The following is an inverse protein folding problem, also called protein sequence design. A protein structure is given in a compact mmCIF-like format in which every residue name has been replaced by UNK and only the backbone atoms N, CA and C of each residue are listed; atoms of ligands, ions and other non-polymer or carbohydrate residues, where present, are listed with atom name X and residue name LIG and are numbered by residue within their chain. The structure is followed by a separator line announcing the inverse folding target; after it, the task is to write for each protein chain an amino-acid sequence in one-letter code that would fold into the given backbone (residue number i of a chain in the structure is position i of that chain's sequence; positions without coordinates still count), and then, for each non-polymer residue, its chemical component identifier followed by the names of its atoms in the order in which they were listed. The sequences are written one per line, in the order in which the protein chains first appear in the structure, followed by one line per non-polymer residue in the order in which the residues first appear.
data_IF_863311283057
#
_entry.id   IF_863311283057
#
_cell.length_a   1.000
_cell.length_b   1.000
_cell.length_c   1.000
_cell.angle_alpha   90.00
_cell.angle_beta   90.00
_cell.angle_gamma   90.00
#
_symmetry.space_group_name_H-M   'P 1'
#
loop_
_entity.id
_entity.type
_entity.pdbx_description
1 polymer ?
#
# COMPACT_ATOMS: atom_id res chain seq x y z
N UNK A 1 -15.95 19.82 -6.61
CA UNK A 1 -15.89 20.11 -7.42
C UNK A 1 -16.22 21.65 -8.13
N UNK A 2 -16.52 23.02 -7.04
CA UNK A 2 -16.41 24.48 -6.89
C UNK A 2 -15.18 24.60 -5.95
N UNK A 3 -14.77 23.63 -5.55
CA UNK A 3 -13.01 23.90 -4.59
C UNK A 3 -12.19 23.81 -5.61
N UNK A 4 -12.38 22.71 -6.35
CA UNK A 4 -11.30 22.33 -7.34
C UNK A 4 -11.03 22.80 -8.53
N UNK A 5 -12.26 23.73 -9.15
CA UNK A 5 -12.41 24.23 -10.37
C UNK A 5 -11.81 25.61 -9.55
N UNK A 6 -12.23 26.20 -8.22
CA UNK A 6 -12.07 27.87 -8.11
C UNK A 6 -12.90 28.18 -8.63
N UNK A 7 -14.48 27.97 -8.76
CA UNK A 7 -15.59 28.86 -9.17
C UNK A 7 -16.98 27.99 -8.48
N UNK A 8 -17.68 28.62 -8.26
CA UNK A 8 -19.28 29.03 -7.99
C UNK A 8 -20.31 28.65 -8.74
N UNK A 9 -20.22 28.98 -10.08
CA UNK A 9 -20.57 28.27 -11.32
C UNK A 9 -20.32 27.33 -12.41
N UNK A 10 -21.15 26.24 -11.83
CA UNK A 10 -20.71 25.42 -12.99
C UNK A 10 -21.91 25.07 -14.02
N UNK A 11 -21.77 24.59 -14.79
CA UNK A 11 -23.14 23.92 -15.70
C UNK A 11 -23.53 23.02 -15.59
N UNK A 12 -24.83 22.70 -14.96
CA UNK A 12 -25.25 21.34 -14.68
C UNK A 12 -25.10 20.32 -15.19
N UNK A 13 -25.26 20.22 -16.36
CA UNK A 13 -24.95 19.18 -17.28
C UNK A 13 -23.02 18.43 -17.17
N UNK A 14 -22.59 19.46 -16.94
CA UNK A 14 -20.66 19.16 -16.32
C UNK A 14 -21.15 18.34 -15.38
N UNK A 15 -21.71 18.83 -14.13
CA UNK A 15 -21.47 18.39 -13.03
C UNK A 15 -22.51 17.13 -12.99
N UNK A 16 -23.29 16.88 -13.79
CA UNK A 16 -23.87 15.20 -14.16
C UNK A 16 -23.28 14.39 -14.56
N UNK A 17 -22.51 14.84 -15.61
CA UNK A 17 -21.31 14.30 -16.74
C UNK A 17 -20.14 13.56 -15.27
N UNK A 18 -20.04 14.50 -14.79
CA UNK A 18 -18.63 14.28 -13.76
C UNK A 18 -19.37 13.46 -12.71
N UNK A 19 -20.27 13.55 -12.23
CA UNK A 19 -21.08 12.25 -11.15
C UNK A 19 -21.89 11.06 -11.55
N UNK A 20 -21.89 11.18 -13.10
CA UNK A 20 -21.97 9.84 -13.17
C UNK A 20 -21.03 9.35 -13.57
N UNK A 21 -19.79 9.96 -13.97
CA UNK A 21 -18.57 9.10 -13.97
C UNK A 21 -18.02 8.46 -12.92
N UNK A 22 -17.96 9.32 -12.32
CA UNK A 22 -17.02 9.52 -10.96
C UNK A 22 -17.72 8.78 -9.78
N UNK A 23 -19.07 8.02 -9.81
CA UNK A 23 -20.28 7.62 -9.29
C UNK A 23 -20.38 8.06 -7.73
N UNK A 24 -20.05 9.68 -7.38
CA UNK A 24 -19.81 9.77 -6.32
C UNK A 24 -19.00 9.96 -5.39
N UNK A 25 -17.52 9.52 -6.17
CA UNK A 25 -16.46 9.05 -5.59
C UNK A 25 -15.64 10.36 -5.60
N UNK A 26 -15.09 10.92 -4.06
CA UNK A 26 -14.92 12.25 -3.46
C UNK A 26 -13.18 12.82 -4.34
N UNK A 27 -12.43 11.16 -4.61
CA UNK A 27 -11.59 11.70 -4.71
C UNK A 27 -10.96 11.41 -6.16
N UNK A 28 -11.71 10.41 -6.83
CA UNK A 28 -12.08 10.33 -8.93
C UNK A 28 -12.64 11.36 -9.22
N UNK A 29 -14.04 12.39 -8.22
CA UNK A 29 -14.38 13.60 -8.35
C UNK A 29 -13.32 14.63 -8.75
N UNK A 30 -12.35 15.08 -7.63
CA UNK A 30 -12.02 15.84 -7.41
C UNK A 30 -10.42 15.56 -9.03
N UNK A 31 -9.97 14.15 -8.82
CA UNK A 31 -9.19 14.25 -10.44
C UNK A 31 -9.28 14.44 -11.74
N UNK A 32 -10.67 14.36 -11.78
CA UNK A 32 -11.69 14.04 -12.85
C UNK A 32 -11.27 15.75 -13.30
N UNK A 33 -11.92 16.40 -12.33
CA UNK A 33 -11.95 17.96 -12.09
C UNK A 33 -10.40 18.49 -12.27
N UNK A 34 -9.62 17.75 -11.81
CA UNK A 34 -7.97 18.59 -12.16
C UNK A 34 -7.43 18.00 -13.09
N UNK A 35 -7.88 16.98 -13.69
CA UNK A 35 -7.42 16.39 -14.92
C UNK A 35 -8.23 17.11 -16.21
N UNK A 36 -9.43 17.63 -16.00
CA UNK A 36 -9.97 18.73 -17.06
C UNK A 36 -9.18 20.40 -16.88
N UNK A 37 -8.76 20.72 -16.16
CA UNK A 37 -8.07 21.67 -15.85
C UNK A 37 -6.89 21.77 -16.31
N UNK A 38 -6.05 20.88 -16.37
CA UNK A 38 -4.62 20.26 -16.90
C UNK A 38 -4.68 20.28 -18.26
N UNK A 39 -5.83 19.62 -18.85
CA UNK A 39 -5.90 19.21 -20.15
C UNK A 39 -6.55 20.90 -20.69
N UNK A 40 -6.80 21.93 -20.12
CA UNK A 40 -7.79 22.83 -20.67
C UNK A 40 -8.91 22.71 -21.13
N UNK A 41 -9.32 21.85 -20.49
CA UNK A 41 -10.59 21.37 -21.20
C UNK A 41 -12.04 22.06 -20.57
N UNK A 42 -11.55 22.45 -19.52
CA UNK A 42 -12.50 23.68 -18.72
C UNK A 42 -12.00 24.76 -18.99
N UNK A 43 -12.53 26.13 -18.90
CA UNK A 43 -12.06 27.45 -18.75
C UNK A 43 -12.70 27.82 -17.12
N UNK A 44 -12.17 28.66 -16.53
CA UNK A 44 -12.69 29.78 -15.23
C UNK A 44 -12.70 30.94 -16.01
N UNK A 45 -13.76 31.89 -16.06
CA UNK A 45 -14.03 32.82 -16.15
C UNK A 45 -14.74 33.36 -15.60
N UNK A 46 -14.41 34.87 -14.68
CA UNK A 46 -15.33 35.35 -13.88
C UNK A 46 -16.13 34.70 -13.28
N UNK A 47 -15.63 33.37 -11.81
CA UNK A 47 -15.86 32.80 -10.98
C UNK A 47 -17.25 31.83 -11.83
N UNK A 48 -16.93 31.63 -12.74
CA UNK A 48 -17.59 30.50 -14.11
C UNK A 48 -16.76 29.61 -14.58
N UNK A 49 -17.29 28.18 -14.55
CA UNK A 49 -16.74 27.65 -15.47
C UNK A 49 -17.74 27.15 -16.94
N UNK A 50 -16.86 27.01 -17.73
CA UNK A 50 -17.37 26.89 -19.18
C UNK A 50 -16.51 25.57 -19.64
N UNK A 51 -16.99 24.70 -20.52
CA UNK A 51 -16.05 23.43 -21.43
C UNK A 51 -15.97 24.43 -22.54
N UNK A 52 -14.74 23.87 -22.97
CA UNK A 52 -13.83 24.17 -24.20
C UNK A 52 -14.29 23.23 -25.34
N UNK A 53 -14.66 23.46 -25.90
CA UNK A 53 -15.20 22.84 -27.22
C UNK A 53 -16.93 22.24 -26.58
N UNK A 54 -17.04 20.65 -27.21
CA UNK A 54 -17.95 20.01 -26.08
C UNK A 54 -18.05 18.86 -25.32
N UNK A 55 -19.21 19.23 -24.38
CA UNK A 55 -19.19 18.11 -23.56
C UNK A 55 -18.77 16.52 -23.54
N UNK A 56 -20.03 16.50 -24.78
CA UNK A 56 -19.70 14.63 -25.34
C UNK A 56 -18.35 14.48 -26.22
N UNK A 57 -16.93 15.74 -26.34
CA UNK A 57 -16.04 15.62 -26.67
C UNK A 57 -14.72 15.00 -25.28
N UNK A 58 -15.32 15.54 -24.35
CA UNK A 58 -14.09 15.04 -23.03
C UNK A 58 -13.78 13.97 -22.46
N UNK A 59 -12.63 13.53 -22.79
CA UNK A 59 -12.01 12.26 -22.61
C UNK A 59 -12.03 12.21 -21.13
N UNK A 60 -13.08 11.45 -20.43
CA UNK A 60 -13.70 11.31 -18.88
C UNK A 60 -12.97 9.60 -18.72
N UNK A 61 -11.50 9.89 -17.69
CA UNK A 61 -11.52 8.78 -17.63
C UNK A 61 -12.65 7.78 -17.46
N UNK A 62 -12.17 6.24 -17.61
CA UNK A 62 -13.29 5.20 -17.55
C UNK A 62 -13.46 4.35 -15.96
N UNK A 63 -12.67 4.78 -15.19
CA UNK A 63 -12.31 4.39 -13.67
C UNK A 63 -11.42 5.44 -12.57
N UNK A 64 -11.14 5.15 -11.46
CA UNK A 64 -10.10 5.46 -10.93
C UNK A 64 -9.21 5.31 -10.98
N UNK A 65 -8.62 4.03 -10.93
CA UNK A 65 -7.19 3.38 -10.88
C UNK A 65 -6.58 4.19 -12.64
N UNK A 66 -7.23 3.83 -13.49
CA UNK A 66 -7.25 4.73 -14.59
C UNK A 66 -6.80 6.09 -14.56
N UNK A 67 -6.86 7.03 -13.78
CA UNK A 67 -6.61 8.30 -13.62
C UNK A 67 -5.63 8.26 -13.13
N UNK A 68 -5.35 7.32 -11.91
CA UNK A 68 -4.21 7.06 -11.03
C UNK A 68 -2.88 6.98 -11.92
N UNK A 69 -3.40 5.80 -13.01
CA UNK A 69 -2.15 5.28 -13.70
C UNK A 69 -1.77 6.24 -14.36
N UNK A 70 -2.48 6.93 -15.28
CA UNK A 70 -1.97 8.24 -15.91
C UNK A 70 -1.25 9.36 -15.00
N UNK A 71 -1.46 9.38 -13.73
CA UNK A 71 -1.01 10.41 -12.83
C UNK A 71 0.67 9.41 -12.60
N UNK A 72 1.09 8.48 -12.49
CA UNK A 72 1.92 7.21 -12.02
C UNK A 72 2.69 8.13 -13.38
N UNK A 73 2.43 7.68 -14.43
CA UNK A 73 3.13 7.76 -15.91
C UNK A 73 3.25 9.12 -15.92
N UNK A 74 2.77 10.48 -15.60
CA UNK A 74 3.51 11.47 -15.74
C UNK A 74 4.53 11.96 -14.38
N UNK A 75 4.97 11.27 -13.48
CA UNK A 75 6.21 11.30 -12.81
C UNK A 75 7.25 10.67 -13.51
N UNK A 76 8.39 11.39 -12.90
CA UNK A 76 9.86 10.57 -13.46
C UNK A 76 9.43 9.23 -12.85
N UNK A 77 10.40 8.86 -13.75
CA UNK A 77 11.34 7.31 -13.35
C UNK A 77 11.28 6.73 -12.23
N UNK A 78 12.18 7.49 -11.33
CA UNK A 78 12.71 7.58 -10.06
C UNK A 78 12.01 7.48 -9.19
N UNK A 79 10.96 8.82 -8.69
CA UNK A 79 9.88 8.86 -7.92
C UNK A 79 8.82 7.60 -8.30
N UNK A 80 8.47 7.24 -9.38
CA UNK A 80 7.50 6.00 -10.18
C UNK A 80 8.26 4.68 -8.84
N UNK A 81 9.34 4.40 -9.20
CA UNK A 81 9.85 3.13 -8.77
C UNK A 81 10.10 3.36 -7.36
N UNK A 82 10.26 4.54 -6.87
CA UNK A 82 10.29 4.86 -5.14
C UNK A 82 8.70 4.29 -4.71
N UNK A 83 7.65 4.76 -5.77
CA UNK A 83 6.28 4.63 -5.22
C UNK A 83 6.37 3.10 -5.29
N UNK A 84 6.52 2.38 -6.12
CA UNK A 84 6.15 1.04 -6.58
C UNK A 84 6.67 0.53 -4.97
N UNK A 85 8.18 0.64 -4.65
CA UNK A 85 8.85 -0.12 -3.93
C UNK A 85 8.21 0.23 -2.64
N UNK A 86 7.89 1.79 -1.94
CA UNK A 86 7.06 1.89 -0.94
C UNK A 86 5.62 1.76 -0.85
N UNK A 87 4.87 0.82 -2.29
CA UNK A 87 4.14 -0.01 -1.86
C UNK A 87 3.85 -1.40 -1.76
N UNK A 88 5.22 -1.83 -1.83
CA UNK A 88 5.43 -3.12 -1.24
C UNK A 88 5.27 -3.03 0.55
N UNK A 89 6.12 -1.81 1.25
CA UNK A 89 6.02 -2.09 2.34
C UNK A 89 4.95 -1.96 3.24
N UNK A 90 3.81 -1.31 2.49
CA UNK A 90 2.51 -1.02 3.32
C UNK A 90 1.86 0.57 3.07
N UNK A 91 0.78 0.41 3.55
CA UNK A 91 -0.13 2.09 3.88
C UNK A 91 1.02 3.11 4.05
N UNK A 92 1.58 2.89 4.99
CA UNK A 92 2.62 3.60 5.71
C UNK A 92 3.71 2.94 5.94
N UNK A 93 4.95 3.59 5.47
CA UNK A 93 6.26 3.19 5.33
C UNK A 93 6.51 4.10 5.96
N UNK A 94 8.02 3.49 6.95
CA UNK A 94 9.13 4.66 7.46
C UNK A 94 10.07 4.66 6.64
N UNK A 95 11.35 5.51 6.34
CA UNK A 95 12.03 5.94 5.27
C UNK A 95 12.79 5.24 5.76
N UNK A 96 13.28 4.45 6.49
CA UNK A 96 14.71 3.69 7.29
C UNK A 96 13.86 2.40 6.60
N UNK A 97 13.19 1.81 6.27
CA UNK A 97 12.68 0.72 6.05
C UNK A 97 12.73 0.88 3.85
N UNK A 98 12.51 2.20 4.30
CA UNK A 98 12.52 2.59 2.53
C UNK A 98 14.13 2.60 2.15
N UNK A 99 15.34 3.43 2.65
CA UNK A 99 16.71 3.46 2.40
C UNK A 99 17.33 2.44 2.02
N UNK A 100 16.73 0.71 2.52
CA UNK A 100 17.39 -0.23 2.73
C UNK A 100 16.54 -1.13 1.62
N UNK A 101 15.72 -0.98 0.63
CA UNK A 101 15.06 -1.38 -0.44
C UNK A 101 15.20 -0.80 -1.35
N UNK A 102 15.38 0.72 -1.07
CA UNK A 102 16.06 1.42 -2.35
C UNK A 102 17.28 1.20 -3.37
N UNK A 103 18.16 1.14 -4.88
CA UNK A 103 19.11 0.68 -4.83
C UNK A 103 20.12 1.77 -4.65
N UNK A 104 19.52 3.28 -5.36
CA UNK A 104 20.39 4.71 -4.64
C UNK A 104 19.25 5.26 -3.91
N UNK A 105 20.11 5.55 -2.83
CA UNK A 105 19.34 6.29 -1.51
C UNK A 105 19.83 7.78 -1.83
N UNK A 106 20.71 8.42 -2.66
CA UNK A 106 21.06 9.60 -2.43
C UNK A 106 20.35 10.84 -2.73
N UNK A 107 19.38 10.84 -3.34
CA UNK A 107 18.39 11.64 -3.55
C UNK A 107 16.57 11.32 -3.04
N UNK A 108 17.12 10.10 -2.34
CA UNK A 108 15.53 9.72 -1.27
C UNK A 108 14.88 10.68 -0.85
N UNK A 109 15.23 11.60 -0.01
CA UNK A 109 14.39 12.97 0.67
C UNK A 109 13.92 13.75 -0.57
N UNK A 110 15.01 14.23 -1.40
CA UNK A 110 14.36 14.71 -2.72
C UNK A 110 12.61 14.21 -3.61
N UNK A 111 12.99 13.30 -3.63
CA UNK A 111 11.90 12.32 -4.14
C UNK A 111 10.69 12.31 -3.31
N UNK A 112 10.99 11.77 -2.43
CA UNK A 112 9.68 12.00 -1.29
C UNK A 112 9.19 13.55 -0.99
N UNK A 113 9.56 14.41 -1.35
CA UNK A 113 9.46 16.29 -1.21
C UNK A 113 8.29 15.84 -2.35
N UNK A 114 9.15 15.77 -3.61
CA UNK A 114 8.37 15.79 -4.61
C UNK A 114 7.03 14.80 -4.54
N UNK A 115 7.27 13.57 -4.26
CA UNK A 115 5.99 12.72 -4.21
C UNK A 115 4.77 13.51 -3.30
N UNK A 116 5.47 14.20 -2.18
CA UNK A 116 4.56 15.06 -1.51
C UNK A 116 3.99 16.25 -2.51
N UNK A 117 4.84 17.36 -2.80
CA UNK A 117 4.38 18.29 -3.22
C UNK A 117 2.83 17.94 -4.52
N UNK A 118 3.16 16.88 -5.23
CA UNK A 118 2.40 16.20 -6.40
C UNK A 118 1.08 15.23 -5.56
N UNK A 119 0.73 15.22 -4.48
CA UNK A 119 -0.37 14.64 -3.72
C UNK A 119 -0.49 13.53 -3.64
N UNK A 120 0.80 12.50 -3.36
CA UNK A 120 0.84 11.21 -3.90
C UNK A 120 1.00 10.38 -2.75
N UNK A 121 1.56 11.39 -1.59
CA UNK A 121 2.09 10.76 -0.46
C UNK A 121 2.07 12.21 0.79
N UNK A 122 2.13 11.97 1.79
CA UNK A 122 1.68 12.61 3.09
C UNK A 122 2.73 12.17 3.82
N UNK A 123 3.32 12.85 4.86
CA UNK A 123 3.88 12.81 6.07
C UNK A 123 3.09 12.58 6.83
N UNK A 124 3.14 11.39 7.86
CA UNK A 124 2.29 10.72 9.03
C UNK A 124 3.12 11.03 10.06
N UNK A 125 4.07 11.42 10.23
CA UNK A 125 4.82 11.44 11.49
C UNK A 125 6.30 11.81 11.37
N UNK A 126 7.12 12.61 12.14
CA UNK A 126 8.40 13.28 11.96
C UNK A 126 9.13 12.50 12.97
N UNK A 127 9.15 11.92 14.66
CA UNK A 127 9.90 11.72 15.05
C UNK A 127 9.03 10.34 15.59
N UNK A 128 9.72 9.18 16.24
CA UNK A 128 11.44 9.32 16.17
C UNK A 128 12.00 9.20 15.04
N UNK A 129 10.90 8.70 13.92
CA UNK A 129 11.37 8.35 12.54
C UNK A 129 10.56 9.06 11.55
N UNK A 130 10.75 9.31 10.44
CA UNK A 130 9.63 10.26 9.46
C UNK A 130 8.71 8.74 8.86
N UNK A 131 7.50 8.83 9.01
CA UNK A 131 6.52 8.09 8.08
C UNK A 131 5.77 8.75 7.67
N UNK A 132 5.76 8.25 6.13
CA UNK A 132 4.66 8.34 5.14
C UNK A 132 3.70 7.39 5.02
N UNK A 133 3.17 8.27 4.38
CA UNK A 133 1.57 7.22 3.95
C UNK A 133 1.03 7.64 2.66
N UNK A 134 0.58 6.80 2.22
CA UNK A 134 -0.19 6.83 0.33
C UNK A 134 -1.43 7.87 0.82
N UNK A 135 -1.74 9.34 0.14
CA UNK A 135 -3.13 9.57 -0.26
C UNK A 135 -4.16 8.81 -0.43
N UNK A 136 -4.10 8.07 -0.91
CA UNK A 136 -5.14 7.28 -1.18
C UNK A 136 -4.73 5.98 -1.39
N UNK A 137 -5.56 4.80 -1.21
CA UNK A 137 -5.36 3.68 -0.85
C UNK A 137 -5.36 3.18 -2.19
N UNK A 138 -5.82 3.62 -3.39
CA UNK A 138 -5.73 2.99 -4.81
C UNK A 138 -4.85 3.28 -4.97
N UNK A 139 -3.58 4.80 -4.58
CA UNK A 139 -2.62 5.09 -5.32
C UNK A 139 -1.71 4.07 -5.16
N UNK A 140 -1.33 3.57 -3.60
CA UNK A 140 -0.77 2.39 -3.33
C UNK A 140 -0.99 0.92 -4.22
N UNK A 141 -2.40 0.47 -4.16
CA UNK A 141 -3.13 -0.39 -5.09
C UNK A 141 -2.78 -0.58 -6.47
N UNK A 142 -2.62 0.99 -7.44
CA UNK A 142 -2.27 1.01 -8.45
C UNK A 142 -0.64 0.96 -8.60
N UNK A 143 0.15 1.41 -7.54
CA UNK A 143 1.66 1.10 -7.93
C UNK A 143 1.97 -0.49 -7.48
N UNK A 144 1.19 -0.88 -6.54
CA UNK A 144 1.86 -2.01 -5.95
C UNK A 144 1.43 -3.17 -7.40
N UNK A 145 0.54 -3.01 -8.24
CA UNK A 145 -0.49 -4.24 -9.10
C UNK A 145 0.45 -3.71 -10.45
N UNK A 146 1.50 -2.60 -10.34
CA UNK A 146 1.94 -1.96 -11.88
C UNK A 146 3.36 -2.98 -11.70
N UNK A 147 3.47 -3.78 -10.58
CA UNK A 147 4.69 -4.62 -10.04
C UNK A 147 4.26 -6.47 -10.98
N UNK A 148 5.23 -6.17 -11.38
CA UNK A 148 5.61 -8.29 -11.95
C UNK A 148 5.63 -8.89 -10.64
N UNK A 149 4.74 -9.99 -10.64
CA UNK A 149 4.88 -11.28 -9.70
C UNK A 149 6.56 -10.99 -9.04
N UNK A 150 7.30 -11.38 -10.20
CA UNK A 150 8.71 -11.85 -9.35
C UNK A 150 9.39 -10.50 -8.94
N UNK A 151 8.93 -9.66 -9.10
CA UNK A 151 9.47 -8.26 -8.17
C UNK A 151 8.81 -7.71 -7.17
N UNK A 152 7.72 -8.39 -7.06
CA UNK A 152 6.72 -8.24 -6.03
C UNK A 152 7.54 -9.36 -4.94
N UNK A 153 7.24 -10.87 -5.52
CA UNK A 153 8.66 -11.70 -4.81
C UNK A 153 9.89 -11.11 -4.25
N UNK A 154 10.68 -10.54 -4.90
CA UNK A 154 11.79 -9.94 -4.46
C UNK A 154 11.75 -9.23 -3.83
N UNK A 155 10.64 -8.11 -3.63
CA UNK A 155 10.60 -6.65 -3.12
C UNK A 155 9.66 -7.32 -1.77
N UNK A 156 9.32 -8.09 -1.83
CA UNK A 156 8.50 -8.48 -0.22
C UNK A 156 9.82 -9.04 0.57
N UNK A 157 10.68 -10.02 0.32
CA UNK A 157 11.79 -10.42 0.63
C UNK A 157 12.83 -9.44 1.13
N UNK A 158 13.36 -8.72 0.24
CA UNK A 158 14.08 -7.37 0.65
C UNK A 158 13.50 -6.42 2.03
N UNK A 159 12.01 -5.92 1.79
CA UNK A 159 11.38 -4.90 2.78
C UNK A 159 11.46 -6.12 4.30
N UNK A 160 10.80 -7.46 4.08
CA UNK A 160 11.25 -8.86 4.82
C UNK A 160 12.35 -8.16 5.98
N UNK A 161 13.47 -8.63 5.13
CA UNK A 161 14.84 -8.29 5.73
C UNK A 161 15.59 -6.90 6.36
N UNK A 162 14.86 -5.97 5.31
CA UNK A 162 14.93 -4.27 6.01
C UNK A 162 14.14 -4.36 7.16
N UNK A 163 13.08 -4.70 7.24
CA UNK A 163 12.51 -4.65 8.56
C UNK A 163 12.54 -5.41 10.16
N UNK A 164 13.21 -6.46 9.69
CA UNK A 164 14.25 -7.41 10.69
C UNK A 164 15.48 -6.29 11.14
N UNK A 165 16.01 -5.99 10.17
CA UNK A 165 17.57 -5.11 10.85
C UNK A 165 17.15 -3.46 11.49
N UNK A 166 15.65 -2.74 11.21
CA UNK A 166 15.52 -1.46 11.64
C UNK A 166 14.83 -2.08 12.54
N UNK A 167 14.11 -2.96 13.13
CA UNK A 167 13.22 -2.97 14.56
C UNK A 167 14.02 -3.37 15.41
N UNK A 168 15.23 -4.17 15.10
CA UNK A 168 16.00 -4.75 15.78
C UNK A 168 15.30 -6.05 16.96
N UNK A 169 15.17 -5.22 18.54
CA UNK A 169 14.66 -5.90 19.63
C UNK A 169 13.05 -5.33 19.53
N UNK A 170 12.49 -4.40 18.72
CA UNK A 170 10.96 -4.16 18.63
C UNK A 170 10.68 -5.17 17.64
N UNK A 171 11.26 -6.20 17.48
CA UNK A 171 10.69 -6.95 16.19
C UNK A 171 9.35 -7.61 16.64
N UNK A 172 9.24 -8.12 17.95
CA UNK A 172 8.08 -8.87 18.83
C UNK A 172 6.69 -7.91 18.08
N UNK A 173 6.88 -6.99 18.27
CA UNK A 173 5.50 -5.82 17.68
C UNK A 173 5.05 -6.41 15.94
N UNK A 174 5.71 -7.20 15.62
CA UNK A 174 5.73 -7.32 14.27
C UNK A 174 6.26 -8.32 12.95
N UNK A 175 6.23 -9.38 14.13
CA UNK A 175 6.11 -10.71 13.83
C UNK A 175 5.24 -11.28 12.48
N UNK A 176 3.96 -11.02 12.82
CA UNK A 176 2.52 -11.08 11.79
C UNK A 176 3.02 -10.09 10.76
N UNK A 177 3.44 -9.01 10.42
CA UNK A 177 4.02 -8.17 9.22
C UNK A 177 5.57 -9.31 8.23
N UNK A 178 6.07 -9.81 9.79
CA UNK A 178 7.06 -10.14 9.02
C UNK A 178 6.74 -11.52 8.39
N UNK A 179 5.88 -12.12 8.62
CA UNK A 179 5.50 -13.67 8.10
C UNK A 179 4.92 -13.46 6.94
N UNK A 180 3.88 -12.37 7.13
CA UNK A 180 3.46 -12.01 5.37
C UNK A 180 4.33 -11.56 4.78
N UNK A 181 5.05 -10.82 4.71
CA UNK A 181 6.71 -10.54 3.28
C UNK A 181 7.22 -11.43 3.44
N UNK A 182 7.52 -12.34 4.31
CA UNK A 182 8.33 -13.86 4.05
C UNK A 182 6.95 -15.02 3.12
N UNK A 183 5.86 -14.62 3.10
CA UNK A 183 4.92 -15.56 2.58
C UNK A 183 5.06 -15.30 1.08
N UNK A 184 4.61 -13.94 1.02
CA UNK A 184 4.72 -13.13 0.00
C UNK A 184 5.99 -13.48 -1.28
N UNK A 185 7.19 -13.66 -0.29
CA UNK A 185 8.27 -13.46 -0.96
C UNK A 185 8.70 -14.88 -1.18
N UNK A 186 7.89 -15.76 -1.01
CA UNK A 186 7.78 -17.77 -1.27
C UNK A 186 8.87 -17.81 0.13
N UNK A 187 9.59 -17.21 0.71
CA UNK A 187 10.55 -17.73 1.68
C UNK A 187 9.72 -18.49 2.95
N UNK A 188 9.06 -19.37 2.89
CA UNK A 188 8.23 -20.71 3.45
C UNK A 188 8.77 -20.63 4.99
N UNK A 189 10.12 -20.76 4.70
CA UNK A 189 11.07 -21.00 6.39
C UNK A 189 10.95 -20.06 7.37
N UNK A 190 11.31 -18.98 7.09
CA UNK A 190 10.93 -17.47 7.47
C UNK A 190 9.87 -17.29 7.39
N UNK A 191 8.55 -17.70 6.64
CA UNK A 191 7.54 -17.06 6.96
C UNK A 191 6.78 -18.29 8.28
N UNK A 192 6.88 -19.37 8.15
CA UNK A 192 6.48 -20.14 9.02
C UNK A 192 7.41 -19.71 10.65
N UNK A 193 8.43 -19.63 10.52
CA UNK A 193 9.40 -18.88 11.75
C UNK A 193 8.56 -18.01 12.19
N UNK A 194 8.36 -16.72 11.66
CA UNK A 194 8.05 -16.04 11.95
C UNK A 194 5.96 -15.61 12.06
N UNK A 195 5.55 -16.73 11.58
CA UNK A 195 4.41 -17.03 11.61
C UNK A 195 3.84 -17.79 13.39
N UNK A 196 5.01 -18.82 13.69
CA UNK A 196 4.90 -19.24 15.32
C UNK A 196 5.35 -18.30 15.93
N UNK A 197 6.26 -17.15 16.02
CA UNK A 197 6.25 -16.30 17.15
C UNK A 197 4.86 -15.24 17.17
N UNK A 198 4.69 -14.99 15.77
CA UNK A 198 3.52 -14.19 16.22
C UNK A 198 2.29 -14.91 16.37
N UNK A 199 1.97 -15.81 16.32
CA UNK A 199 0.86 -16.97 17.39
C UNK A 199 1.18 -17.02 18.59
N UNK A 200 2.60 -17.02 18.95
CA UNK A 200 2.83 -17.31 20.19
C UNK A 200 2.73 -16.09 21.09
N UNK A 201 2.94 -15.34 20.30
CA UNK A 201 2.85 -12.98 21.25
C UNK A 201 1.01 -13.23 20.88
N UNK A 202 0.55 -13.24 20.21
CA UNK A 202 -1.00 -13.15 20.40
C UNK A 202 -1.50 -13.92 21.18
N UNK A 203 -1.08 -15.69 21.95
CA UNK A 203 -1.73 -15.88 22.96
C UNK A 203 -0.99 -15.47 24.07
N UNK A 204 -0.11 -15.02 24.12
CA UNK A 204 0.83 -14.52 25.25
C UNK A 204 -0.23 -13.07 26.30
N UNK A 205 -0.13 -12.22 24.64
CA UNK A 205 -1.54 -10.89 24.94
C UNK A 205 -3.18 -11.79 25.19
N UNK A 206 -3.61 -12.68 25.30
CA UNK A 206 -4.88 -13.41 25.10
C UNK A 206 -5.35 -12.84 24.14
N UNK A 207 -5.26 -12.90 22.90
CA UNK A 207 -5.32 -12.87 21.80
C UNK A 207 -6.12 -13.71 21.03
N UNK A 208 -6.56 -14.63 21.28
CA UNK A 208 -6.61 -16.17 21.27
C UNK A 208 -7.06 -15.96 19.64
N UNK A 209 -8.12 -14.82 18.74
CA UNK A 209 -8.67 -15.37 17.32
C UNK A 209 -7.28 -15.12 16.93
N UNK A 210 -6.69 -14.46 17.23
CA UNK A 210 -5.54 -13.35 16.25
C UNK A 210 -4.39 -15.09 16.26
N UNK A 211 -4.25 -15.47 17.54
CA UNK A 211 -3.49 -16.83 17.42
C UNK A 211 -3.89 -18.02 16.56
N UNK A 212 -5.13 -17.93 16.84
CA UNK A 212 -5.65 -19.23 15.89
C UNK A 212 -5.58 -18.79 14.15
N UNK A 213 -5.79 -17.32 14.05
CA UNK A 213 -5.44 -17.29 12.58
C UNK A 213 -4.42 -17.11 12.17
N UNK A 214 -2.74 -17.07 12.89
CA UNK A 214 -1.92 -16.88 12.48
C UNK A 214 -1.21 -18.21 12.65
N UNK A 215 -2.01 -19.55 13.48
CA UNK A 215 -1.44 -20.95 13.60
C UNK A 215 -1.73 -21.62 11.71
N UNK A 216 -3.08 -21.02 11.51
CA UNK A 216 -3.75 -21.51 10.30
C UNK A 216 -2.90 -21.04 8.83
N UNK A 217 -2.79 -19.85 9.09
CA UNK A 217 -1.66 -19.07 8.03
C UNK A 217 -0.34 -20.11 8.10
N UNK A 218 0.03 -20.37 9.32
CA UNK A 218 1.32 -21.01 9.61
C UNK A 218 0.95 -22.70 8.98
N UNK A 219 0.31 -22.76 9.38
CA UNK A 219 -0.14 -24.33 9.03
C UNK A 219 0.27 -24.58 7.54
N UNK A 220 -0.53 -23.43 6.78
CA UNK A 220 -0.49 -23.26 5.35
C UNK A 220 0.77 -23.22 4.42
N UNK A 221 1.54 -22.23 5.09
CA UNK A 221 2.79 -22.30 4.93
C UNK A 221 3.74 -23.33 4.60
N UNK A 222 3.61 -24.06 5.77
CA UNK A 222 4.24 -25.26 6.58
C UNK A 222 4.09 -26.42 5.26
N UNK A 223 3.18 -26.32 4.99
CA UNK A 223 2.46 -27.23 3.76
C UNK A 223 3.73 -27.05 2.36
N UNK A 224 4.00 -26.06 1.91
CA UNK A 224 4.88 -25.41 1.70
C UNK A 224 6.23 -26.25 1.13
N UNK A 225 6.76 -26.13 2.38
CA UNK A 225 8.36 -26.23 2.97
C UNK A 225 8.76 -27.84 3.05
N UNK A 226 10.06 -28.18 2.34
CA UNK A 226 9.64 -29.78 1.94
C UNK A 226 10.21 -30.53 3.22
N UNK A 227 9.74 -31.52 3.61
CA UNK A 227 9.67 -32.45 4.78
C UNK A 227 11.23 -32.99 5.12
N UNK A 228 11.44 -32.88 6.35
CA UNK A 228 13.01 -32.85 7.06
C UNK A 228 12.43 -33.07 8.47
N UNK A 229 13.74 -33.05 9.50
CA UNK A 229 13.29 -33.10 10.88
C UNK A 229 13.05 -31.90 11.44
N UNK A 230 13.46 -30.77 10.81
CA UNK A 230 13.15 -29.69 11.46
C UNK A 230 11.81 -29.13 11.47
N UNK A 231 11.02 -29.29 9.77
CA UNK A 231 9.65 -29.38 9.44
C UNK A 231 9.06 -30.43 10.46
N UNK A 232 9.47 -31.29 10.77
CA UNK A 232 8.67 -32.15 11.42
C UNK A 232 8.43 -31.85 13.08
N UNK A 233 9.61 -31.31 13.73
CA UNK A 233 9.34 -30.21 14.61
C UNK A 233 8.61 -28.69 14.56
N UNK A 234 8.51 -28.30 13.43
CA UNK A 234 7.76 -27.41 13.67
C UNK A 234 5.96 -28.08 13.19
N UNK A 235 5.51 -28.68 12.66
CA UNK A 235 4.61 -29.37 12.91
C UNK A 235 4.01 -29.40 13.81
N UNK A 236 4.72 -30.62 15.20
CA UNK A 236 4.70 -30.80 16.46
C UNK A 236 4.40 -29.71 17.39
N UNK A 237 5.01 -28.81 17.23
CA UNK A 237 4.92 -27.32 17.81
C UNK A 237 3.43 -26.80 17.63
N UNK A 238 3.63 -26.25 16.22
CA UNK A 238 2.23 -25.45 15.78
C UNK A 238 0.74 -26.53 16.32
N UNK A 239 0.72 -27.98 16.72
CA UNK A 239 0.12 -28.45 16.87
C UNK A 239 -0.47 -28.58 18.35
N UNK A 240 0.74 -27.94 19.36
CA UNK A 240 0.74 -28.13 20.44
C UNK A 240 0.13 -26.93 20.74
N UNK A 241 0.71 -25.75 20.19
CA UNK A 241 0.24 -24.32 20.21
C UNK A 241 -1.58 -24.18 20.12
N UNK A 242 -1.65 -24.43 18.55
CA UNK A 242 -3.73 -24.51 18.84
C UNK A 242 -3.96 -25.56 19.71
N UNK A 243 -3.48 -26.58 20.58
CA UNK A 243 -4.38 -27.61 21.22
C UNK A 243 -4.81 -26.63 22.41
N UNK A 244 -3.38 -26.17 22.83
CA UNK A 244 -2.94 -25.05 23.72
C UNK A 244 -4.48 -23.94 23.69
N UNK A 245 -4.49 -23.05 22.84
CA UNK A 245 -5.20 -22.18 22.60
C UNK A 245 -6.17 -22.53 22.56
N UNK A 246 -7.37 -23.77 22.01
CA UNK A 246 -8.59 -24.44 22.26
C UNK A 246 -9.01 -24.89 23.67
N UNK A 247 -7.77 -25.17 24.40
CA UNK A 247 -7.99 -25.55 25.50
C UNK A 247 -8.25 -24.18 26.55
N UNK A 248 -7.73 -23.13 26.09
CA UNK A 248 -7.75 -21.76 27.22
C UNK A 248 -9.27 -21.46 26.89
N UNK A 249 -10.06 -21.36 25.67
CA UNK A 249 -11.17 -20.73 24.60
C UNK A 249 -12.44 -21.59 25.35
N UNK A 250 -12.00 -22.66 26.07
CA UNK A 250 -13.49 -23.61 26.36
C UNK A 250 -13.56 -23.11 28.14
#
# INVERSE_FOLDING_TARGET
MRSVFGAEQLPDALVKLIHERTGGNPFFLEEVCRTLQEEGAVRVRNDRVSVVGSLAGLQLPDSVQAVIRTRLDRIDHAARDLLRRASVVGREFSVGVLRRIVDDASDLDGLLVGLKERGLIRQARVVPEPIYRFQNVLTQEVAYDSLLKRQKKELHGRVGKAVEHVLGERLDEHYDILAAHFAEAEDWVKAVHYGQLSAHRARGLSQFTDALNALERTRSWLERVPENEHTRECWIALIQEEVHVHEIVR
#
